data_IF_553521848120
#
_entry.id   IF_553521848120
#
_cell.length_a   1.000
_cell.length_b   1.000
_cell.length_c   1.000
_cell.angle_alpha   90.00
_cell.angle_beta   90.00
_cell.angle_gamma   90.00
#
_symmetry.space_group_name_H-M   'P 1'
#
loop_
_entity.id
_entity.type
_entity.pdbx_description
1 polymer ?
#
# COMPACT_ATOMS: atom_id res chain seq x y z
N UNK A 1 -27.47 -31.92 8.87
CA UNK A 1 -26.16 -30.93 8.36
C UNK A 1 -26.81 -29.62 9.23
N UNK A 2 -26.59 -29.14 9.90
CA UNK A 2 -27.09 -27.51 9.90
C UNK A 2 -26.05 -26.57 9.25
N UNK A 3 -26.92 -25.97 8.26
CA UNK A 3 -25.62 -24.51 7.95
C UNK A 3 -25.82 -23.76 8.86
N UNK A 4 -24.34 -22.97 9.05
CA UNK A 4 -23.97 -21.96 10.36
C UNK A 4 -24.53 -20.98 9.21
N UNK A 5 -25.36 -20.01 9.58
CA UNK A 5 -25.78 -18.63 8.22
C UNK A 5 -24.68 -17.54 8.79
N UNK A 6 -24.36 -16.92 8.34
CA UNK A 6 -23.19 -15.67 8.03
C UNK A 6 -24.45 -14.34 8.57
N UNK A 7 -23.86 -13.81 9.39
CA UNK A 7 -25.06 -12.57 10.29
C UNK A 7 -24.10 -11.40 9.11
N UNK A 8 -24.90 -10.63 8.56
CA UNK A 8 -24.25 -9.42 8.25
C UNK A 8 -23.85 -8.65 9.19
N UNK A 9 -23.25 -8.31 9.40
CA UNK A 9 -22.51 -7.26 10.30
C UNK A 9 -22.70 -5.68 8.91
N UNK A 10 -23.66 -5.31 9.20
CA UNK A 10 -24.42 -3.80 9.53
C UNK A 10 -23.71 -2.85 9.66
N UNK A 11 -22.74 -1.87 9.21
CA UNK A 11 -21.31 -0.88 9.94
C UNK A 11 -22.18 0.30 8.81
N UNK A 12 -22.67 0.96 9.72
CA UNK A 12 -23.47 2.25 9.30
C UNK A 12 -22.47 3.26 9.02
N UNK A 13 -22.92 4.09 7.76
CA UNK A 13 -22.04 4.71 6.92
C UNK A 13 -22.33 5.98 8.17
N UNK A 14 -20.93 6.46 8.53
CA UNK A 14 -21.29 7.86 8.75
C UNK A 14 -20.49 8.66 7.92
N UNK A 15 -20.92 9.52 7.14
CA UNK A 15 -20.07 10.42 6.32
C UNK A 15 -19.88 11.46 7.47
N UNK A 16 -18.99 11.85 7.76
CA UNK A 16 -18.26 13.04 8.12
C UNK A 16 -17.25 13.50 7.37
N UNK A 17 -18.24 14.82 6.76
CA UNK A 17 -17.54 16.03 5.78
C UNK A 17 -16.86 16.88 6.90
N UNK A 18 -15.27 16.91 6.84
CA UNK A 18 -14.54 17.87 7.65
C UNK A 18 -14.65 19.24 6.36
N UNK A 19 -15.49 20.28 6.86
CA UNK A 19 -15.06 21.46 6.10
C UNK A 19 -13.58 21.91 6.56
N UNK A 20 -12.80 22.01 5.95
CA UNK A 20 -11.25 22.89 6.61
C UNK A 20 -11.70 24.70 7.01
N UNK A 21 -11.97 25.24 7.74
CA UNK A 21 -12.12 26.49 7.87
C UNK A 21 -10.30 27.30 7.29
N UNK A 22 -10.74 28.13 6.46
CA UNK A 22 -9.92 28.68 6.56
C UNK A 22 -9.61 30.26 7.41
N UNK A 23 -8.68 30.12 8.26
CA UNK A 23 -8.17 30.68 9.07
C UNK A 23 -6.80 31.84 8.15
N UNK A 24 -7.20 33.21 7.82
CA UNK A 24 -5.88 34.15 7.50
C UNK A 24 -5.26 34.54 8.73
N UNK A 25 -3.94 33.88 8.22
CA UNK A 25 -2.91 34.08 9.48
C UNK A 25 -1.97 35.30 8.36
N UNK A 26 -1.75 36.43 9.20
CA UNK A 26 -0.80 37.33 8.53
C UNK A 26 0.98 37.14 8.44
N UNK A 27 1.32 36.78 7.05
CA UNK A 27 2.78 36.82 6.82
C UNK A 27 3.70 37.27 7.69
N UNK A 28 4.72 37.14 9.38
CA UNK A 28 5.69 36.89 9.57
C UNK A 28 6.71 36.34 9.01
N UNK A 29 7.41 36.32 8.11
CA UNK A 29 8.79 35.66 7.78
C UNK A 29 9.56 34.94 8.48
N UNK A 30 9.47 34.02 9.24
CA UNK A 30 10.80 33.49 9.91
C UNK A 30 11.42 32.82 9.53
N UNK A 31 12.86 32.86 9.68
CA UNK A 31 13.55 32.35 9.04
C UNK A 31 13.65 31.08 8.35
N UNK A 32 13.94 30.39 7.43
CA UNK A 32 13.70 28.62 7.36
C UNK A 32 13.57 27.88 8.45
N UNK A 33 12.66 27.55 8.73
CA UNK A 33 12.88 26.06 9.69
C UNK A 33 13.98 25.29 9.52
N UNK A 34 14.69 24.75 10.36
CA UNK A 34 15.27 23.77 10.71
C UNK A 34 14.57 22.86 10.38
N UNK A 35 13.56 22.20 9.61
CA UNK A 35 13.23 21.16 9.69
C UNK A 35 13.52 19.51 9.97
N UNK A 36 13.04 19.79 11.31
CA UNK A 36 12.93 18.59 12.52
C UNK A 36 11.98 17.29 11.67
N UNK A 37 12.66 16.60 10.45
CA UNK A 37 11.62 15.64 10.70
C UNK A 37 12.52 14.18 11.48
N UNK A 38 11.05 13.90 11.78
CA UNK A 38 11.54 12.73 12.73
C UNK A 38 11.05 11.19 12.11
N UNK A 39 12.12 10.53 11.93
CA UNK A 39 11.99 9.54 10.95
C UNK A 39 12.17 8.23 12.12
N UNK A 40 10.88 7.17 11.94
CA UNK A 40 11.06 6.50 12.23
C UNK A 40 11.66 4.62 11.89
N UNK A 41 12.47 3.83 12.19
CA UNK A 41 12.88 3.67 11.32
C UNK A 41 13.28 1.94 12.11
N UNK A 42 12.56 0.83 11.52
CA UNK A 42 13.46 -0.61 11.82
C UNK A 42 14.45 -0.52 11.71
N UNK A 43 15.55 -0.96 12.36
CA UNK A 43 17.14 -1.53 12.44
C UNK A 43 16.78 -3.16 11.38
N UNK A 44 17.07 -3.46 10.47
CA UNK A 44 16.74 -4.61 9.32
C UNK A 44 18.09 -5.12 9.38
N UNK A 45 18.89 -6.20 9.99
CA UNK A 45 19.85 -6.45 9.43
C UNK A 45 19.88 -7.57 8.53
N UNK A 46 20.91 -7.53 6.99
CA UNK A 46 20.87 -8.46 5.93
C UNK A 46 20.43 -9.58 5.51
N UNK A 47 19.97 -10.37 6.59
CA UNK A 47 19.56 -11.55 6.40
C UNK A 47 18.16 -11.89 7.23
N UNK A 48 17.09 -11.11 7.20
CA UNK A 48 16.25 -11.53 7.56
C UNK A 48 15.45 -12.18 6.13
N UNK A 49 14.83 -13.62 6.75
CA UNK A 49 13.79 -14.37 6.13
C UNK A 49 12.69 -13.46 5.91
N UNK A 50 11.64 -13.72 5.29
CA UNK A 50 10.79 -12.99 5.01
C UNK A 50 10.21 -12.69 6.40
N UNK A 51 9.30 -11.56 6.70
CA UNK A 51 8.93 -10.72 5.45
C UNK A 51 9.98 -9.68 5.01
N UNK A 52 10.45 -8.95 4.31
CA UNK A 52 11.39 -8.33 3.25
C UNK A 52 11.16 -6.84 3.60
N UNK A 53 11.43 -6.08 4.44
CA UNK A 53 11.68 -4.49 4.63
C UNK A 53 12.16 -3.98 3.52
N UNK A 54 10.95 -3.16 3.12
CA UNK A 54 11.11 -1.97 2.20
C UNK A 54 10.72 -0.62 2.47
N UNK A 55 10.54 0.27 1.53
CA UNK A 55 10.62 1.93 1.85
C UNK A 55 9.57 2.37 0.72
N UNK A 56 8.37 2.70 0.87
CA UNK A 56 7.23 3.29 0.37
C UNK A 56 8.06 4.74 -0.13
N UNK A 57 8.90 5.48 -0.98
CA UNK A 57 9.91 6.32 -1.09
C UNK A 57 9.44 7.30 -1.34
N UNK A 58 8.74 8.71 -1.02
CA UNK A 58 7.79 9.71 -1.39
C UNK A 58 9.19 10.68 -1.92
N UNK A 59 10.52 10.87 -1.36
CA UNK A 59 11.42 12.02 -1.47
C UNK A 59 12.77 11.16 -2.05
N UNK A 60 13.17 11.29 -3.14
CA UNK A 60 14.25 10.82 -3.61
C UNK A 60 15.96 10.67 -3.32
N UNK A 61 15.94 10.22 -1.65
CA UNK A 61 17.15 10.40 -0.91
C UNK A 61 17.88 9.24 -0.97
N UNK A 62 18.68 9.02 -1.53
CA UNK A 62 19.25 7.51 -1.70
C UNK A 62 20.20 6.70 -0.80
N UNK A 63 20.56 7.92 -0.03
CA UNK A 63 21.42 7.47 1.45
C UNK A 63 20.54 7.07 2.20
N UNK A 64 18.75 7.52 2.29
CA UNK A 64 17.90 6.91 3.09
C UNK A 64 17.71 5.04 2.62
N UNK A 65 17.68 4.32 1.42
CA UNK A 65 17.92 3.10 1.43
C UNK A 65 19.22 2.46 2.15
N UNK A 66 20.46 3.10 1.88
CA UNK A 66 21.39 2.65 2.47
C UNK A 66 21.64 2.84 4.06
N UNK A 67 21.03 3.65 4.76
CA UNK A 67 21.11 4.12 6.00
C UNK A 67 20.36 2.94 6.76
N UNK A 68 19.00 2.62 6.19
CA UNK A 68 17.85 1.91 6.81
C UNK A 68 18.33 0.24 6.31
N UNK A 69 19.10 -0.13 5.27
CA UNK A 69 19.45 -1.08 4.87
C UNK A 69 18.20 -2.42 4.77
N UNK A 70 16.98 -1.27 3.72
CA UNK A 70 16.00 -1.46 3.32
C UNK A 70 16.56 -2.78 1.88
N UNK A 71 16.04 -3.97 1.93
CA UNK A 71 15.80 -4.80 0.49
C UNK A 71 15.40 -4.66 -0.58
N UNK A 72 13.92 -2.90 -0.55
CA UNK A 72 13.35 -3.10 -1.56
C UNK A 72 12.74 -2.08 -1.48
N UNK A 73 12.00 -1.32 -2.61
CA UNK A 73 11.56 0.49 -2.78
C UNK A 73 10.90 0.51 -3.92
N UNK A 74 10.02 1.40 -3.51
CA UNK A 74 9.38 1.98 -4.52
C UNK A 74 9.20 3.27 -4.84
N UNK A 75 8.48 3.96 -5.45
CA UNK A 75 7.93 5.11 -5.56
C UNK A 75 6.90 5.79 -6.74
N UNK A 76 6.14 4.70 -6.22
CA UNK A 76 4.78 4.81 -7.14
C UNK A 76 4.87 5.20 -8.73
N UNK A 77 5.82 4.93 -9.10
CA UNK A 77 6.20 4.90 -10.77
C UNK A 77 6.75 3.81 -11.67
N UNK A 78 6.58 4.11 -12.71
CA UNK A 78 7.46 2.34 -13.63
C UNK A 78 8.78 2.59 -13.32
N UNK A 79 9.72 4.21 -12.99
CA UNK A 79 11.30 4.01 -13.18
C UNK A 79 11.57 4.23 -12.08
N UNK A 80 12.86 3.96 -11.70
CA UNK A 80 13.66 4.27 -10.21
C UNK A 80 13.80 5.63 -10.38
N UNK A 81 13.83 5.77 -8.83
CA UNK A 81 14.36 7.97 -9.36
C UNK A 81 15.63 8.04 -9.33
N UNK A 82 16.88 6.95 -9.33
CA UNK A 82 18.12 6.82 -9.85
C UNK A 82 18.50 5.77 -10.87
N UNK A 83 19.09 6.08 -11.86
CA UNK A 83 19.54 4.62 -12.51
C UNK A 83 20.41 3.70 -12.04
N UNK A 84 19.56 2.48 -12.10
CA UNK A 84 21.07 1.44 -11.67
C UNK A 84 20.81 0.91 -9.80
N UNK A 85 19.63 0.64 -9.35
CA UNK A 85 18.97 0.54 -7.88
C UNK A 85 18.53 -0.89 -7.75
N UNK A 86 19.43 -1.68 -7.61
CA UNK A 86 18.39 -3.05 -7.92
C UNK A 86 17.41 -3.45 -6.97
N UNK A 87 16.97 -2.68 -6.34
CA UNK A 87 16.62 -3.12 -4.88
C UNK A 87 14.58 -2.47 -5.63
N UNK A 88 14.39 -1.82 -6.30
CA UNK A 88 13.76 -0.89 -6.77
C UNK A 88 12.43 -1.98 -7.61
N UNK A 89 10.96 -1.46 -7.20
CA UNK A 89 9.64 -2.39 -7.50
C UNK A 89 9.27 -1.30 -8.42
N UNK A 90 8.70 -1.59 -9.74
CA UNK A 90 7.93 -1.12 -10.42
C UNK A 90 6.56 -0.74 -10.00
N UNK A 91 6.14 0.20 -10.50
CA UNK A 91 4.29 0.41 -10.29
C UNK A 91 3.45 0.81 -11.04
N UNK A 92 2.79 0.14 -11.61
CA UNK A 92 1.57 0.46 -12.65
C UNK A 92 0.75 0.92 -11.92
N UNK A 93 0.84 2.49 -12.00
CA UNK A 93 -0.39 3.31 -10.93
C UNK A 93 -2.01 3.29 -10.95
N UNK A 94 -2.29 3.57 -12.28
CA UNK A 94 -3.24 3.18 -12.56
C UNK A 94 -3.53 1.92 -13.27
N UNK A 95 -2.57 0.65 -13.67
CA UNK A 95 -2.97 -0.70 -14.05
C UNK A 95 -2.71 -0.15 -15.66
N UNK A 96 -1.73 0.72 -15.99
CA UNK A 96 -1.09 0.75 -17.25
C UNK A 96 0.23 1.20 -17.31
N UNK A 97 0.99 0.28 -18.43
CA UNK A 97 2.24 -0.34 -18.54
C UNK A 97 2.55 1.72 -19.61
N UNK A 98 3.71 2.39 -19.41
CA UNK A 98 4.04 3.10 -20.48
C UNK A 98 5.44 2.92 -20.46
N UNK A 99 6.10 2.63 -20.06
CA UNK A 99 7.61 2.38 -19.93
C UNK A 99 7.95 0.92 -20.42
N UNK A 100 7.36 -0.15 -18.97
CA UNK A 100 8.17 -1.09 -19.46
C UNK A 100 7.99 -1.99 -20.61
N UNK A 101 9.50 -3.01 -20.70
CA UNK A 101 9.08 -3.62 -21.94
C UNK A 101 8.31 -4.92 -21.76
N UNK A 102 7.75 -5.52 -22.82
CA UNK A 102 6.66 -6.41 -22.99
C UNK A 102 7.54 -7.58 -21.97
N UNK A 103 8.51 -8.05 -22.26
CA UNK A 103 9.70 -8.78 -21.77
C UNK A 103 9.60 -8.93 -20.14
N UNK A 104 9.18 -7.81 -19.33
CA UNK A 104 9.60 -7.50 -18.51
C UNK A 104 9.71 -9.03 -16.74
N UNK A 105 10.62 -9.46 -16.62
CA UNK A 105 10.58 -10.13 -15.35
C UNK A 105 11.12 -9.96 -14.26
N UNK A 106 9.88 -9.72 -13.36
CA UNK A 106 9.97 -9.68 -11.56
C UNK A 106 8.83 -8.96 -10.99
N UNK A 107 8.42 -8.54 -10.37
CA UNK A 107 7.31 -8.02 -9.02
C UNK A 107 7.02 -6.55 -9.81
N UNK A 108 5.92 -6.54 -10.07
CA UNK A 108 5.36 -5.47 -10.36
C UNK A 108 3.85 -4.83 -9.55
N UNK A 109 4.18 -3.44 -9.38
CA UNK A 109 2.69 -3.55 -8.72
C UNK A 109 1.72 -2.68 -9.33
N UNK A 110 0.49 -3.36 -8.82
CA UNK A 110 -0.29 -3.14 -9.67
C UNK A 110 -1.76 -2.06 -9.09
N UNK A 111 -2.13 -1.27 -9.42
CA UNK A 111 -3.14 -0.24 -8.75
C UNK A 111 -2.08 0.81 -7.50
N UNK A 112 -2.85 2.11 -7.38
CA UNK A 112 -2.68 2.62 -6.05
C UNK A 112 -3.83 3.10 -5.34
N UNK A 113 -4.01 2.72 -4.06
CA UNK A 113 -5.56 2.88 -3.50
C UNK A 113 -6.70 3.42 -4.88
N UNK A 114 -6.95 1.77 -5.58
CA UNK A 114 -7.81 2.24 -6.67
C UNK A 114 -9.20 2.53 -6.01
N UNK A 115 -9.47 1.95 -4.63
CA UNK A 115 -10.74 2.84 -4.07
C UNK A 115 -11.05 4.64 -3.75
N UNK A 116 -10.13 4.82 -3.63
CA UNK A 116 -9.54 6.44 -3.68
C UNK A 116 -8.99 7.03 -5.14
N UNK A 117 -9.97 8.37 -4.89
CA UNK A 117 -9.98 9.07 -6.05
C UNK A 117 -8.50 9.90 -6.09
N UNK A 118 -8.00 10.42 -7.07
CA UNK A 118 -7.01 11.53 -7.55
C UNK A 118 -7.41 13.09 -5.65
N UNK A 119 -6.42 13.12 -5.35
CA UNK A 119 -4.81 13.17 -5.67
C UNK A 119 -4.83 11.65 -5.14
N UNK A 120 -5.00 11.34 -4.09
CA UNK A 120 -4.12 9.84 -2.92
C UNK A 120 -4.64 8.70 -3.63
N UNK A 121 -5.36 8.50 -4.56
CA UNK A 121 -5.57 6.97 -5.11
C UNK A 121 -5.89 7.29 -6.44
N UNK A 122 -5.90 6.09 -7.49
CA UNK A 122 -6.17 5.89 -8.62
C UNK A 122 -7.56 6.21 -9.55
N UNK A 123 -8.61 6.06 -8.64
CA UNK A 123 -9.72 6.26 -8.45
C UNK A 123 -10.58 5.08 -9.51
N UNK A 124 -10.61 4.05 -9.18
CA UNK A 124 -11.25 2.90 -10.21
C UNK A 124 -12.46 1.98 -10.11
N UNK A 125 -13.47 1.87 -10.54
CA UNK A 125 -14.27 1.13 -10.03
C UNK A 125 -13.29 -0.79 -10.22
N UNK A 126 -14.22 -1.42 -9.49
CA UNK A 126 -13.92 -2.91 -9.35
C UNK A 126 -13.71 -3.52 -10.92
N UNK A 127 -14.54 -3.24 -11.59
CA UNK A 127 -14.77 -3.92 -13.06
C UNK A 127 -13.89 -3.14 -13.71
N UNK A 128 -13.87 -1.55 -13.87
CA UNK A 128 -12.26 -1.26 -14.65
C UNK A 128 -10.92 -1.78 -13.95
N UNK A 129 -10.79 -2.17 -13.02
CA UNK A 129 -9.46 -2.87 -12.17
C UNK A 129 -9.45 -3.86 -12.72
N UNK A 130 -10.37 -4.87 -12.69
CA UNK A 130 -10.85 -6.26 -13.51
C UNK A 130 -10.14 -6.01 -14.85
N UNK A 131 -10.70 -5.12 -15.52
CA UNK A 131 -9.89 -5.57 -17.19
C UNK A 131 -8.34 -4.72 -17.17
N UNK A 132 -8.52 -3.77 -16.06
CA UNK A 132 -6.74 -3.07 -16.47
C UNK A 132 -6.01 -4.78 -16.49
N UNK A 133 -5.93 -4.82 -14.87
CA UNK A 133 -5.56 -6.43 -14.95
C UNK A 133 -5.31 -7.40 -15.70
N UNK A 134 -6.49 -8.15 -16.33
CA UNK A 134 -6.83 -8.73 -17.34
C UNK A 134 -5.81 -8.57 -18.43
N UNK A 135 -5.76 -6.89 -19.02
CA UNK A 135 -4.82 -6.70 -19.68
C UNK A 135 -3.13 -6.73 -19.81
N UNK A 136 -3.03 -6.37 -18.07
CA UNK A 136 -1.53 -6.69 -17.81
C UNK A 136 -0.89 -7.51 -17.85
N UNK A 137 -1.87 -9.05 -17.83
CA UNK A 137 -1.08 -10.11 -17.64
C UNK A 137 -0.85 -10.59 -18.88
N UNK A 138 -1.58 -9.78 -20.48
CA UNK A 138 -1.35 -10.09 -21.44
C UNK A 138 -0.19 -9.58 -22.11
N UNK A 139 -0.30 -8.05 -21.60
CA UNK A 139 1.19 -7.58 -22.21
C UNK A 139 2.36 -7.84 -21.65
N UNK A 140 2.35 -8.04 -19.89
CA UNK A 140 3.42 -8.67 -19.38
C UNK A 140 3.85 -9.87 -18.72
N UNK A 141 3.15 -11.31 -19.66
CA UNK A 141 3.06 -12.24 -19.49
C UNK A 141 3.74 -12.96 -17.88
N UNK A 142 5.13 -12.33 -18.22
CA UNK A 142 6.98 -13.13 -17.19
C UNK A 142 6.14 -12.09 -16.24
N UNK A 143 5.64 -11.21 -15.64
CA UNK A 143 5.35 -10.13 -14.68
C UNK A 143 4.91 -11.07 -14.19
N UNK A 144 5.22 -11.05 -12.63
CA UNK A 144 4.75 -11.25 -11.23
C UNK A 144 3.91 -9.76 -10.68
N UNK A 145 2.60 -10.17 -10.71
CA UNK A 145 1.63 -9.04 -10.70
C UNK A 145 1.18 -8.93 -9.32
N UNK A 146 1.59 -8.30 -8.41
CA UNK A 146 1.45 -7.78 -7.10
C UNK A 146 0.17 -6.74 -7.28
N UNK A 147 -1.32 -7.29 -6.93
CA UNK A 147 -2.01 -6.60 -7.15
C UNK A 147 -2.96 -6.01 -5.92
N UNK A 148 -3.27 -4.52 -6.26
CA UNK A 148 -4.40 -4.03 -5.37
C UNK A 148 -3.83 -2.48 -4.82
N UNK A 149 -3.39 -2.56 -3.71
CA UNK A 149 -3.11 -1.14 -2.96
C UNK A 149 -4.17 -0.23 -3.03
N UNK A 150 -4.82 -1.42 -2.64
CA UNK A 150 -6.16 -0.33 -1.65
C UNK A 150 -5.88 -0.53 0.01
N UNK A 151 -6.45 0.63 0.25
CA UNK A 151 -6.11 0.91 1.95
C UNK A 151 -7.15 0.12 2.90
N UNK A 152 -6.66 -0.68 3.65
CA UNK A 152 -7.92 -1.28 5.26
C UNK A 152 -9.00 -1.12 5.09
N UNK A 153 -9.59 0.21 5.06
CA UNK A 153 -10.80 0.24 5.04
C UNK A 153 -11.82 0.85 4.13
N UNK A 154 -11.04 -0.25 3.03
CA UNK A 154 -11.96 -0.55 1.52
C UNK A 154 -12.69 -1.78 1.48
N UNK A 155 -13.25 -2.04 2.42
CA UNK A 155 -14.08 -3.44 2.51
C UNK A 155 -14.85 -4.24 1.43
N UNK A 156 -15.53 -3.29 0.97
CA UNK A 156 -16.37 -3.88 -0.02
C UNK A 156 -15.59 -3.31 -1.60
N UNK A 157 -14.77 -2.79 -1.90
CA UNK A 157 -13.76 -2.61 -2.80
C UNK A 157 -13.80 -3.87 -3.38
N UNK A 158 -12.85 -4.29 -2.25
CA UNK A 158 -11.99 -5.61 -2.81
C UNK A 158 -12.98 -6.75 -2.67
N UNK A 159 -14.02 -6.80 -2.01
CA UNK A 159 -15.29 -7.84 -2.62
C UNK A 159 -15.68 -7.58 -3.65
N UNK A 160 -16.56 -6.64 -4.21
CA UNK A 160 -16.77 -6.73 -5.44
C UNK A 160 -15.57 -6.68 -6.74
N UNK A 161 -14.37 -6.22 -6.07
CA UNK A 161 -13.10 -6.66 -7.45
C UNK A 161 -13.07 -8.43 -7.69
N UNK A 162 -13.17 -8.83 -6.54
CA UNK A 162 -13.20 -10.60 -6.43
C UNK A 162 -14.23 -11.22 -7.27
N UNK A 163 -15.44 -10.30 -6.75
CA UNK A 163 -16.90 -10.87 -7.95
C UNK A 163 -16.37 -10.33 -9.15
N UNK A 164 -15.88 -9.89 -9.82
CA UNK A 164 -15.60 -9.11 -11.30
C UNK A 164 -14.29 -10.51 -11.64
N UNK A 165 -13.49 -11.03 -10.73
CA UNK A 165 -12.62 -12.30 -11.63
C UNK A 165 -13.50 -13.44 -11.86
N UNK A 166 -14.39 -13.38 -10.83
CA UNK A 166 -15.04 -15.03 -11.03
C UNK A 166 -16.22 -14.91 -12.07
N UNK A 167 -16.53 -13.58 -12.17
CA UNK A 167 -17.66 -13.38 -13.59
C UNK A 167 -17.40 -13.43 -14.61
N UNK A 168 -16.10 -13.26 -14.47
CA UNK A 168 -15.02 -13.38 -15.97
C UNK A 168 -14.23 -14.41 -16.32
N UNK A 169 -14.68 -15.82 -15.34
CA UNK A 169 -13.59 -16.48 -15.26
C UNK A 169 -11.84 -15.95 -15.23
N UNK A 170 -11.41 -14.76 -14.43
CA UNK A 170 -10.20 -14.98 -14.55
C UNK A 170 -9.33 -15.43 -13.50
N UNK A 171 -8.49 -15.98 -13.70
CA UNK A 171 -7.79 -16.21 -12.15
C UNK A 171 -7.38 -15.52 -10.86
N UNK A 172 -7.26 -15.53 -9.93
CA UNK A 172 -7.11 -14.54 -8.87
C UNK A 172 -5.67 -14.06 -8.81
N UNK A 173 -4.85 -13.63 -8.73
CA UNK A 173 -3.96 -12.80 -8.12
C UNK A 173 -3.08 -13.53 -7.62
N UNK A 174 -1.65 -13.85 -7.66
CA UNK A 174 -1.21 -15.11 -6.36
C UNK A 174 -0.60 -13.57 -5.45
N UNK A 175 -0.17 -12.87 -5.96
CA UNK A 175 0.30 -11.24 -5.30
C UNK A 175 -0.43 -10.45 -5.13
N UNK A 176 -0.55 -9.99 -3.98
CA UNK A 176 -1.25 -9.06 -3.65
C UNK A 176 -0.87 -7.86 -2.27
N UNK A 177 -1.01 -6.66 -2.74
CA UNK A 177 -0.57 -6.08 -1.62
C UNK A 177 -1.85 -4.73 -1.17
N UNK A 178 -1.75 -3.96 -0.11
CA UNK A 178 -2.65 -3.37 1.25
C UNK A 178 -2.13 -1.88 1.49
N UNK A 179 -2.20 -0.89 1.74
CA UNK A 179 -1.96 -0.29 2.53
C UNK A 179 -2.69 -0.22 3.99
N UNK A 180 -1.78 0.31 4.91
CA UNK A 180 -1.90 0.03 6.31
C UNK A 180 -1.45 0.86 7.54
N UNK A 181 -2.52 1.57 7.03
CA UNK A 181 -2.39 2.97 8.30
C UNK A 181 -3.57 2.72 9.21
N UNK A 182 -2.32 2.87 10.29
CA UNK A 182 -3.74 3.31 11.91
C UNK A 182 -3.87 4.89 12.27
N UNK A 183 -5.28 4.88 12.78
CA UNK A 183 -5.93 6.20 12.74
C UNK A 183 -6.75 6.55 14.33
N UNK A 184 -6.95 7.18 14.08
CA UNK A 184 -7.76 6.96 15.72
C UNK A 184 -9.10 6.14 16.21
N UNK A 185 -9.37 5.69 14.99
CA UNK A 185 -10.66 4.44 14.69
C UNK A 185 -10.06 3.27 14.36
N UNK A 186 -8.92 3.35 13.82
CA UNK A 186 -8.62 2.17 13.07
C UNK A 186 -6.73 1.98 14.17
N UNK A 187 -7.36 1.04 14.88
CA UNK A 187 -5.98 0.53 16.08
C UNK A 187 -5.66 -0.78 15.02
N UNK A 188 -4.22 -0.73 15.70
CA UNK A 188 -3.66 -1.75 15.18
C UNK A 188 -4.63 -3.23 14.98
N UNK A 189 -5.21 -3.43 16.17
CA UNK A 189 -6.02 -4.77 16.25
C UNK A 189 -7.14 -4.88 14.98
N UNK A 190 -7.73 -3.47 14.67
CA UNK A 190 -8.80 -3.47 13.69
C UNK A 190 -8.22 -3.81 12.16
N UNK A 191 -6.80 -3.05 11.93
CA UNK A 191 -5.84 -3.10 10.86
C UNK A 191 -5.99 -4.64 10.31
N UNK A 192 -5.14 -5.49 11.96
CA UNK A 192 -5.21 -6.69 11.95
C UNK A 192 -6.35 -8.01 11.36
N UNK A 193 -7.09 -7.85 11.71
CA UNK A 193 -8.92 -8.14 12.00
C UNK A 193 -9.03 -8.00 10.22
N UNK A 194 -9.26 -6.51 9.79
CA UNK A 194 -9.33 -6.37 8.20
C UNK A 194 -8.35 -7.23 7.00
N UNK A 195 -6.83 -7.84 7.07
CA UNK A 195 -5.89 -8.13 6.79
C UNK A 195 -6.02 -9.18 6.34
N UNK A 196 -6.58 -9.95 7.73
CA UNK A 196 -6.83 -11.21 8.29
C UNK A 196 -7.49 -11.64 7.14
N UNK A 197 -9.09 -10.86 7.24
CA UNK A 197 -10.04 -11.04 6.58
C UNK A 197 -10.04 -11.28 4.86
N UNK A 198 -9.39 -10.12 4.35
CA UNK A 198 -8.98 -10.05 3.13
C UNK A 198 -8.19 -11.65 2.55
N UNK A 199 -6.82 -11.66 3.37
CA UNK A 199 -5.90 -13.11 3.40
C UNK A 199 -7.14 -13.96 3.11
N UNK A 200 -8.04 -14.49 3.91
CA UNK A 200 -9.02 -15.39 3.92
C UNK A 200 -9.88 -15.53 2.66
N UNK A 201 -10.09 -14.06 2.10
CA UNK A 201 -10.65 -14.00 0.95
C UNK A 201 -9.98 -14.19 0.07
N UNK A 202 -8.81 -14.01 -0.63
CA UNK A 202 -8.30 -14.28 -1.32
C UNK A 202 -7.18 -14.97 -1.72
N UNK A 203 -6.60 -15.78 -0.77
CA UNK A 203 -5.69 -16.83 -0.57
C UNK A 203 -4.05 -16.59 -0.94
N UNK A 204 -3.89 -15.59 -1.09
CA UNK A 204 -2.46 -15.41 -1.88
C UNK A 204 -1.39 -14.73 -1.38
N UNK A 205 -0.51 -14.48 -1.47
CA UNK A 205 0.74 -13.72 -0.74
C UNK A 205 0.52 -12.38 -0.86
N UNK A 206 0.94 -11.59 0.45
CA UNK A 206 0.18 -10.38 0.41
C UNK A 206 1.82 -9.67 1.08
N UNK A 207 1.90 -8.65 -0.05
CA UNK A 207 2.83 -6.95 0.57
C UNK A 207 2.15 -6.10 1.05
N UNK A 208 2.21 -5.78 2.41
CA UNK A 208 2.19 -4.56 3.19
C UNK A 208 2.66 -3.34 2.38
N UNK A 209 2.45 -2.45 1.31
CA UNK A 209 3.35 -1.48 0.58
C UNK A 209 3.15 -0.42 1.10
N UNK A 210 2.43 0.34 2.24
CA UNK A 210 2.46 0.96 3.26
C UNK A 210 1.69 1.15 4.03
N UNK A 211 2.50 1.57 5.25
CA UNK A 211 1.90 1.08 6.59
C UNK A 211 2.33 2.41 7.73
N UNK A 212 1.73 2.42 8.33
CA UNK A 212 2.89 3.61 9.42
C UNK A 212 0.94 4.13 10.49
N UNK A 213 1.59 5.51 11.33
CA UNK A 213 0.47 5.63 12.11
C UNK A 213 0.96 7.35 12.05
N UNK A 214 -0.09 8.04 11.46
CA UNK A 214 0.10 9.02 10.83
C UNK A 214 0.31 10.16 12.52
N UNK A 215 -0.50 9.80 13.04
CA UNK A 215 -0.43 10.50 14.57
C UNK A 215 1.03 10.43 15.26
N UNK A 216 2.07 10.13 14.57
CA UNK A 216 2.99 9.64 15.56
C UNK A 216 3.28 8.36 16.02
N UNK A 217 2.07 7.75 16.61
CA UNK A 217 2.12 6.22 17.58
C UNK A 217 3.29 5.47 17.15
N UNK A 218 4.07 5.62 18.20
CA UNK A 218 5.36 4.47 17.97
C UNK A 218 4.61 3.28 18.44
N UNK A 219 3.59 2.96 19.78
CA UNK A 219 3.94 1.40 19.54
C UNK A 219 2.76 0.71 18.85
N UNK A 220 1.73 1.74 18.00
CA UNK A 220 1.10 1.13 17.47
C UNK A 220 1.66 0.85 15.91
N UNK A 221 2.62 1.64 15.16
CA UNK A 221 3.61 1.14 14.52
C UNK A 221 4.58 -0.01 14.70
N UNK A 222 4.98 0.00 15.99
CA UNK A 222 5.73 -1.65 16.22
C UNK A 222 4.88 -2.37 16.91
N UNK A 223 3.10 -2.30 17.08
CA UNK A 223 2.34 -3.43 16.98
C UNK A 223 2.36 -3.71 15.61
N UNK A 224 2.27 -3.15 14.65
CA UNK A 224 1.75 -4.03 13.03
C UNK A 224 2.71 -3.86 12.69
N UNK A 225 3.90 -3.53 12.70
CA UNK A 225 5.18 -4.23 12.54
C UNK A 225 5.41 -5.34 12.73
N UNK A 226 5.33 -5.86 14.49
CA UNK A 226 5.50 -7.47 14.57
C UNK A 226 4.48 -7.95 14.34
N UNK A 227 3.01 -7.43 14.39
CA UNK A 227 2.01 -8.83 13.84
C UNK A 227 2.90 -9.13 12.39
N UNK A 228 2.98 -8.34 11.31
CA UNK A 228 3.38 -8.22 9.66
C UNK A 228 4.47 -9.64 9.62
N UNK A 229 5.56 -9.17 10.64
CA UNK A 229 6.57 -9.96 11.00
C UNK A 229 6.21 -11.67 11.65
N UNK A 230 5.09 -11.68 12.06
CA UNK A 230 4.13 -13.00 12.22
C UNK A 230 3.96 -13.82 11.75
N UNK A 231 3.18 -12.77 10.55
CA UNK A 231 2.53 -13.42 9.19
C UNK A 231 3.10 -14.29 8.26
N UNK A 232 2.94 -16.33 8.19
CA UNK A 232 3.60 -16.08 7.11
C UNK A 232 3.19 -16.09 5.76
N UNK A 233 2.41 -15.66 5.59
CA UNK A 233 1.68 -15.13 4.37
C UNK A 233 1.83 -13.28 3.21
N UNK A 234 2.47 -12.90 5.12
CA UNK A 234 3.20 -11.64 4.35
C UNK A 234 4.51 -12.06 3.98
N UNK A 235 4.79 -11.83 2.62
CA UNK A 235 6.32 -11.72 2.28
C UNK A 235 6.89 -10.56 2.55
N UNK A 236 6.27 -8.77 1.84
CA UNK A 236 7.18 -7.82 2.40
C UNK A 236 6.54 -6.81 3.07
N UNK A 237 7.10 -5.82 3.46
CA UNK A 237 6.15 -4.67 4.25
C UNK A 237 7.45 -3.52 3.68
N UNK A 238 6.74 -2.23 3.51
CA UNK A 238 7.17 -1.49 3.33
C UNK A 238 6.53 0.14 4.22
N UNK A 239 7.59 0.58 5.35
CA UNK A 239 6.86 1.86 5.74
C UNK A 239 6.82 2.90 4.92
N UNK A 240 5.72 3.91 5.27
CA UNK A 240 5.17 5.20 4.46
C UNK A 240 5.66 6.07 5.60
N UNK A 241 6.53 6.83 5.15
CA UNK A 241 7.35 7.13 4.42
C UNK A 241 9.05 7.68 4.77
N UNK A 242 9.61 7.75 3.88
CA UNK A 242 11.38 8.12 4.50
C UNK A 242 11.35 10.20 4.80
N UNK A 243 10.61 10.50 4.21
CA UNK A 243 10.58 11.95 4.71
C UNK A 243 9.12 12.22 4.22
N UNK A 244 7.83 12.99 5.20
CA UNK A 244 7.01 13.76 4.81
C UNK A 244 6.97 15.41 4.69
N UNK A 245 6.98 15.86 3.48
CA UNK A 245 7.36 17.54 3.44
C UNK A 245 6.33 17.60 4.57
N UNK A 246 6.55 19.00 5.68
CA UNK A 246 6.14 19.31 6.30
C UNK A 246 4.62 19.96 5.89
N UNK A 247 4.07 20.55 4.07
CA UNK A 247 3.28 21.14 4.12
C UNK A 247 2.87 20.02 3.27
N UNK A 248 2.79 18.40 3.16
CA UNK A 248 1.97 17.35 2.79
C UNK A 248 0.70 17.24 3.46
N UNK A 249 -0.57 17.45 2.73
CA UNK A 249 -2.00 17.42 3.47
C UNK A 249 -2.17 16.40 4.38
#
# INVERSE_FOLDING_TARGET
MKAKGFAPVLLGLLLLHWCFSSGNATAQSEPPSTDHFTVFLPLVTRASTPPYFGLALATPEADDLRLLEVTWYYNWSEQPLTANTAAFVPMAYDGKIRRLPPDFEGYLLVFNEPNLGAPNGCGLSPAEAARRYARLRQELPNAKLVVGGWSVFASDWIGDFIREFHGSNLPLPEYWHVHAYTEAWITPRVAQDFLTSYHNLTGGTYWITEYGSPAGNLEDFRSMTSWFLSQSWIERIAAYTNRQPADAP
#
